data_IF_507134495390
#
_entry.id   IF_507134495390
#
_cell.length_a   1.000
_cell.length_b   1.000
_cell.length_c   1.000
_cell.angle_alpha   90.00
_cell.angle_beta   90.00
_cell.angle_gamma   90.00
#
_symmetry.space_group_name_H-M   'P 1'
#
loop_
_entity.id
_entity.type
_entity.pdbx_description
1 polymer ?
#
# COMPACT_ATOMS: atom_id res chain seq x y z
N UNK A 1 0.74 93.96 -23.78
CA UNK A 1 -0.67 93.98 -24.73
C UNK A 1 -1.04 92.16 -24.88
N UNK A 2 -2.12 91.61 -25.00
CA UNK A 2 -2.94 90.29 -25.12
C UNK A 2 -2.66 89.16 -23.97
N UNK A 3 -3.46 88.56 -23.71
CA UNK A 3 -4.96 88.47 -23.92
C UNK A 3 -5.44 87.32 -23.44
N UNK A 4 -6.17 87.41 -22.73
CA UNK A 4 -7.23 86.21 -21.63
C UNK A 4 -7.22 84.79 -22.38
N UNK A 5 -7.67 83.47 -21.01
CA UNK A 5 -8.98 82.71 -20.84
C UNK A 5 -8.86 82.32 -19.93
N UNK A 6 -10.32 82.48 -19.29
CA UNK A 6 -10.35 81.61 -17.79
C UNK A 6 -10.83 79.70 -17.99
N UNK A 7 -10.64 78.82 -17.62
CA UNK A 7 -11.26 77.51 -17.58
C UNK A 7 -11.61 77.36 -15.54
N UNK A 8 -12.31 76.67 -15.55
CA UNK A 8 -12.43 76.57 -14.07
C UNK A 8 -12.64 74.49 -14.51
N UNK A 9 -12.17 73.61 -13.10
CA UNK A 9 -12.43 72.45 -13.61
C UNK A 9 -12.75 72.36 -11.55
N UNK A 10 -13.28 72.69 -10.64
CA UNK A 10 -13.92 70.81 -10.47
C UNK A 10 -13.61 70.65 -9.43
N UNK A 11 -13.67 70.52 -7.87
CA UNK A 11 -13.82 68.98 -7.04
C UNK A 11 -14.26 68.02 -7.48
N UNK A 12 -14.27 66.93 -7.37
CA UNK A 12 -14.52 65.38 -7.50
C UNK A 12 -14.01 64.38 -6.67
N UNK A 13 -14.29 63.56 -5.37
CA UNK A 13 -13.43 63.16 -4.89
C UNK A 13 -13.58 61.34 -5.23
N UNK A 14 -12.27 60.71 -5.44
CA UNK A 14 -12.01 59.64 -5.84
C UNK A 14 -12.39 58.56 -4.54
N UNK A 15 -13.64 57.90 -4.64
CA UNK A 15 -13.69 56.66 -3.48
C UNK A 15 -12.99 55.48 -4.41
N UNK A 16 -12.14 54.86 -3.67
CA UNK A 16 -11.66 54.19 -4.09
C UNK A 16 -12.26 52.31 -4.13
N UNK A 17 -12.66 51.76 -4.85
CA UNK A 17 -13.63 50.95 -4.60
C UNK A 17 -12.54 49.77 -4.64
N UNK A 18 -12.08 48.89 -3.70
CA UNK A 18 -11.26 47.65 -3.90
C UNK A 18 -11.88 46.56 -4.37
N UNK A 19 -12.15 46.31 -5.79
CA UNK A 19 -12.08 44.83 -5.51
C UNK A 19 -11.55 44.00 -5.35
N UNK A 20 -12.04 42.81 -4.47
CA UNK A 20 -11.15 41.60 -3.81
C UNK A 20 -11.59 40.73 -5.39
N UNK A 21 -10.40 40.38 -6.19
CA UNK A 21 -10.47 39.44 -6.95
C UNK A 21 -10.22 38.10 -6.20
N UNK A 22 -11.39 37.40 -5.53
CA UNK A 22 -10.69 35.68 -4.79
C UNK A 22 -10.43 34.90 -5.99
N UNK A 23 -9.28 34.56 -6.19
CA UNK A 23 -8.67 33.60 -6.99
C UNK A 23 -9.23 31.90 -6.38
N UNK A 24 -10.31 31.60 -6.61
CA UNK A 24 -10.63 29.91 -6.65
C UNK A 24 -9.68 29.35 -7.01
N UNK A 25 -8.47 29.04 -6.48
CA UNK A 25 -8.13 27.53 -6.64
C UNK A 25 -8.71 26.08 -6.72
N UNK A 26 -8.92 25.94 -8.55
CA UNK A 26 -9.43 24.41 -8.50
C UNK A 26 -8.98 23.42 -7.52
N UNK A 27 -9.58 22.93 -6.57
CA UNK A 27 -9.60 21.95 -5.66
C UNK A 27 -9.48 20.84 -6.77
N UNK A 28 -8.11 20.09 -6.95
CA UNK A 28 -7.75 18.57 -7.14
C UNK A 28 -8.45 17.65 -6.94
N UNK A 29 -9.94 16.89 -7.33
CA UNK A 29 -9.78 16.11 -6.30
C UNK A 29 -8.68 14.98 -6.68
N UNK A 30 -9.27 13.93 -5.62
CA UNK A 30 -8.05 13.14 -4.82
C UNK A 30 -8.25 12.17 -6.12
N UNK A 31 -7.56 11.60 -6.64
CA UNK A 31 -7.65 10.36 -7.34
C UNK A 31 -8.58 9.71 -6.73
N UNK A 32 -9.66 8.91 -6.78
CA UNK A 32 -10.79 8.14 -6.48
C UNK A 32 -10.00 7.21 -7.51
N UNK A 33 -9.83 6.13 -6.48
CA UNK A 33 -9.00 4.60 -7.28
C UNK A 33 -10.73 4.06 -7.60
N UNK A 34 -11.16 3.84 -8.44
CA UNK A 34 -12.28 3.19 -8.70
C UNK A 34 -11.94 1.66 -8.27
N UNK A 35 -12.51 0.81 -7.27
CA UNK A 35 -13.10 -0.30 -6.92
C UNK A 35 -12.99 -1.20 -8.02
N UNK A 36 -12.02 -1.85 -8.24
CA UNK A 36 -11.95 -2.91 -9.46
C UNK A 36 -13.04 -3.67 -9.22
N UNK A 37 -13.48 -4.21 -10.09
CA UNK A 37 -15.09 -4.71 -10.18
C UNK A 37 -14.55 -6.24 -9.91
N UNK A 38 -13.82 -6.55 -9.21
CA UNK A 38 -13.21 -8.06 -8.55
C UNK A 38 -14.22 -8.02 -7.44
N UNK A 39 -14.02 -9.22 -7.05
CA UNK A 39 -14.86 -9.78 -5.73
C UNK A 39 -14.17 -9.44 -4.58
N UNK A 40 -14.42 -9.52 -3.48
CA UNK A 40 -13.61 -9.91 -1.74
C UNK A 40 -13.64 -10.65 -1.97
N UNK A 41 -12.20 -11.67 -1.89
CA UNK A 41 -11.42 -12.11 -1.04
C UNK A 41 -10.75 -12.07 0.12
N UNK A 42 -11.73 -12.91 0.85
CA UNK A 42 -11.32 -12.43 1.97
C UNK A 42 -10.51 -13.64 3.07
N UNK A 43 -9.69 -13.66 3.31
CA UNK A 43 -8.14 -14.48 4.57
C UNK A 43 -8.48 -14.58 5.70
N UNK A 44 -9.09 -15.48 5.83
CA UNK A 44 -8.98 -16.61 7.68
C UNK A 44 -7.80 -16.86 8.09
N UNK A 45 -8.41 -17.98 8.55
CA UNK A 45 -7.36 -18.42 9.51
C UNK A 45 -6.52 -19.55 9.03
N UNK A 46 -4.93 -18.83 8.75
CA UNK A 46 -4.22 -19.78 6.92
C UNK A 46 -3.26 -19.98 7.47
N UNK A 47 -2.28 -21.30 7.98
CA UNK A 47 -0.94 -21.35 8.58
C UNK A 47 0.08 -21.41 7.39
N UNK A 48 -0.98 -21.48 5.60
CA UNK A 48 0.31 -21.08 4.66
C UNK A 48 0.07 -22.70 4.09
N UNK A 49 1.19 -22.95 3.19
CA UNK A 49 0.99 -24.04 2.47
C UNK A 49 2.20 -24.36 1.49
N UNK A 50 2.35 -24.59 0.11
CA UNK A 50 2.93 -24.98 -0.69
C UNK A 50 3.29 -23.23 -1.47
N UNK A 51 4.41 -23.17 -1.69
CA UNK A 51 4.97 -21.66 -2.36
C UNK A 51 4.34 -21.55 -3.50
N UNK A 52 4.22 -22.93 -4.46
CA UNK A 52 4.03 -22.64 -5.63
C UNK A 52 2.19 -22.49 -5.87
N UNK A 53 1.94 -23.09 -4.97
CA UNK A 53 0.28 -23.49 -4.81
C UNK A 53 -0.40 -22.06 -4.58
N UNK A 54 0.15 -21.18 -4.10
CA UNK A 54 -0.01 -19.97 -3.12
C UNK A 54 0.14 -18.88 -4.21
N UNK A 55 1.46 -18.90 -4.85
CA UNK A 55 1.87 -18.21 -5.86
C UNK A 55 0.64 -18.40 -7.07
N UNK A 56 0.48 -19.58 -7.84
CA UNK A 56 -0.65 -19.50 -8.78
C UNK A 56 -1.98 -18.86 -8.25
N UNK A 57 -2.39 -19.17 -7.11
CA UNK A 57 -4.07 -18.22 -6.34
C UNK A 57 -3.77 -16.78 -6.40
N UNK A 58 -2.48 -16.16 -6.08
CA UNK A 58 -2.47 -15.08 -5.99
C UNK A 58 -2.30 -14.31 -7.28
N UNK A 59 -1.96 -15.16 -8.31
CA UNK A 59 -1.99 -14.99 -9.71
C UNK A 59 -3.18 -14.63 -10.51
N UNK A 60 -3.91 -15.71 -10.33
CA UNK A 60 -5.69 -15.56 -10.62
C UNK A 60 -6.28 -14.45 -10.02
N UNK A 61 -6.22 -14.13 -8.40
CA UNK A 61 -6.63 -13.13 -8.53
C UNK A 61 -6.53 -11.68 -8.59
N UNK A 62 -4.95 -11.24 -9.06
CA UNK A 62 -4.65 -10.42 -9.46
C UNK A 62 -5.12 -10.56 -11.07
N UNK A 63 -5.20 -11.59 -11.40
CA UNK A 63 -5.63 -11.76 -12.92
C UNK A 63 -7.39 -11.28 -13.09
N UNK A 64 -8.40 -11.48 -12.03
CA UNK A 64 -9.09 -10.78 -11.96
C UNK A 64 -9.71 -9.66 -11.48
N UNK A 65 -8.47 -8.87 -10.70
CA UNK A 65 -8.49 -7.39 -10.00
C UNK A 65 -9.64 -7.60 -8.75
N UNK A 66 -9.42 -8.75 -8.11
CA UNK A 66 -9.90 -8.85 -6.90
C UNK A 66 -9.05 -8.28 -5.81
N UNK A 67 -9.88 -7.81 -4.91
CA UNK A 67 -9.65 -7.74 -3.30
C UNK A 67 -9.44 -8.48 -2.15
N UNK A 68 -8.20 -8.62 -1.96
CA UNK A 68 -7.81 -9.28 -0.63
C UNK A 68 -8.04 -8.44 0.47
N UNK A 69 -8.58 -9.24 1.84
CA UNK A 69 -8.49 -8.86 2.70
C UNK A 69 -8.21 -9.81 4.14
N UNK A 70 -6.80 -9.60 4.52
CA UNK A 70 -6.12 -10.68 5.45
C UNK A 70 -7.05 -10.29 7.07
N UNK A 71 -7.94 -11.04 7.34
CA UNK A 71 -9.11 -10.74 8.80
C UNK A 71 -8.71 -11.85 9.54
N UNK A 72 -7.91 -13.46 9.42
CA UNK A 72 -7.63 -13.96 10.40
C UNK A 72 -7.21 -13.84 11.53
N UNK A 73 -7.23 -14.48 12.56
CA UNK A 73 -6.42 -14.36 13.41
C UNK A 73 -4.90 -14.94 13.16
N UNK A 74 -4.62 -15.17 12.44
CA UNK A 74 -3.56 -15.32 11.59
C UNK A 74 -2.92 -15.76 10.56
N UNK A 75 -1.83 -15.85 10.04
CA UNK A 75 -1.75 -15.34 8.22
C UNK A 75 -0.31 -16.03 8.56
N UNK A 76 0.36 -17.19 8.27
CA UNK A 76 1.63 -17.75 8.37
C UNK A 76 2.18 -18.53 7.12
N UNK A 77 3.35 -18.77 6.71
CA UNK A 77 4.19 -18.74 6.15
C UNK A 77 3.49 -18.27 5.04
N UNK A 78 3.40 -19.30 3.75
CA UNK A 78 2.88 -18.95 2.57
C UNK A 78 1.87 -18.28 2.48
N UNK A 79 0.66 -18.18 3.42
CA UNK A 79 -0.10 -16.37 3.85
C UNK A 79 0.49 -15.44 3.43
N UNK A 80 1.40 -15.28 4.34
CA UNK A 80 2.05 -14.06 3.78
C UNK A 80 2.29 -13.44 2.68
N UNK A 81 1.79 -14.20 1.48
CA UNK A 81 2.63 -13.67 0.00
C UNK A 81 0.93 -13.21 -0.46
N UNK A 82 -0.07 -13.02 0.08
CA UNK A 82 -1.47 -12.21 0.21
C UNK A 82 -1.23 -10.74 0.31
N UNK A 83 -0.15 -10.34 1.02
CA UNK A 83 0.24 -9.17 0.80
C UNK A 83 0.82 -8.49 -0.35
N UNK A 84 1.38 -9.72 -1.40
CA UNK A 84 1.75 -9.19 -2.25
C UNK A 84 0.49 -8.98 -4.08
N UNK A 85 -1.21 -9.12 -3.09
CA UNK A 85 -1.91 -9.55 -4.14
C UNK A 85 -2.61 -8.38 -4.97
N UNK A 86 -2.23 -7.00 -4.51
CA UNK A 86 -2.07 -5.89 -5.47
C UNK A 86 -2.89 -5.20 -4.56
N UNK A 87 -4.67 -5.05 -5.02
CA UNK A 87 -5.52 -4.53 -3.96
C UNK A 87 -5.48 -5.50 -3.05
N UNK A 88 -4.72 -5.44 -1.57
CA UNK A 88 -4.71 -5.55 -0.25
C UNK A 88 -4.84 -4.92 1.03
N UNK A 89 -5.15 -5.44 1.54
CA UNK A 89 -5.72 -4.73 3.49
C UNK A 89 -5.19 -5.79 3.98
N UNK A 90 -4.87 -5.57 5.38
CA UNK A 90 -4.59 -6.34 6.85
C UNK A 90 -5.67 -5.46 7.89
N UNK A 91 -6.24 -6.96 8.42
CA UNK A 91 -6.84 -6.18 9.83
C UNK A 91 -5.13 -6.29 11.08
N UNK A 92 -5.23 -5.15 12.24
CA UNK A 92 -4.65 -5.23 12.71
C UNK A 92 -4.25 -5.74 13.72
N UNK A 93 -5.30 -6.90 13.90
CA UNK A 93 -5.02 -7.81 14.89
C UNK A 93 -4.93 -9.36 14.52
N UNK A 94 -4.61 -9.18 13.44
CA UNK A 94 -3.42 -10.74 12.74
C UNK A 94 -2.35 -10.79 12.96
N UNK A 95 -2.11 -11.78 13.17
CA UNK A 95 -0.43 -12.55 13.45
C UNK A 95 -0.11 -12.99 12.09
N UNK A 96 0.82 -12.51 11.57
CA UNK A 96 1.60 -12.47 10.29
C UNK A 96 3.03 -13.38 10.51
N UNK A 97 3.07 -15.07 10.65
CA UNK A 97 4.40 -15.54 11.01
C UNK A 97 4.96 -15.20 9.43
N UNK A 98 6.29 -15.11 9.59
CA UNK A 98 7.12 -15.19 8.88
C UNK A 98 8.65 -15.92 8.83
N UNK A 99 8.85 -17.15 8.05
CA UNK A 99 10.37 -17.75 8.30
C UNK A 99 10.50 -18.03 6.62
N UNK A 100 12.07 -18.67 6.61
CA UNK A 100 12.89 -18.72 5.12
C UNK A 100 11.63 -20.12 4.67
N UNK A 101 12.18 -20.13 3.57
CA UNK A 101 11.66 -21.36 2.80
C UNK A 101 12.30 -22.56 3.20
N UNK A 102 11.46 -23.53 3.44
CA UNK A 102 12.07 -25.27 3.75
C UNK A 102 11.13 -26.04 2.44
N UNK A 103 11.82 -27.21 2.90
CA UNK A 103 11.40 -28.64 2.45
C UNK A 103 11.27 -29.18 3.59
N UNK A 104 9.99 -30.10 3.44
CA UNK A 104 9.35 -31.16 4.41
C UNK A 104 10.37 -32.42 4.71
N UNK A 105 10.78 -32.78 4.22
CA UNK A 105 11.54 -34.05 3.69
C UNK A 105 12.99 -33.81 3.59
N UNK A 106 13.40 -33.08 3.44
CA UNK A 106 15.26 -32.66 3.21
C UNK A 106 15.70 -31.61 3.81
N UNK A 107 16.55 -31.00 4.02
CA UNK A 107 17.15 -29.93 3.82
C UNK A 107 17.12 -29.35 2.60
N UNK A 108 17.28 -27.92 2.33
CA UNK A 108 16.78 -27.04 1.51
C UNK A 108 18.23 -26.49 1.13
N UNK A 109 18.79 -26.75 -0.34
CA UNK A 109 20.61 -26.34 -1.18
C UNK A 109 19.97 -24.96 -1.10
N UNK A 110 21.57 -23.98 -0.88
CA UNK A 110 21.50 -22.73 -0.01
C UNK A 110 21.19 -22.02 -1.48
N UNK A 111 21.67 -22.45 -2.82
CA UNK A 111 21.07 -21.54 -4.30
C UNK A 111 19.62 -21.75 -4.21
N UNK A 112 18.81 -22.45 -3.77
CA UNK A 112 17.66 -22.85 -3.59
C UNK A 112 16.85 -22.35 -2.25
N UNK A 113 17.06 -22.04 -1.45
CA UNK A 113 16.91 -21.39 -0.41
C UNK A 113 17.10 -19.93 -0.52
N UNK A 114 18.03 -19.62 -1.33
CA UNK A 114 17.96 -17.66 -1.80
C UNK A 114 17.42 -17.32 -3.28
N UNK A 115 16.98 -18.62 -3.88
CA UNK A 115 15.58 -18.76 -4.61
C UNK A 115 14.84 -18.31 -4.51
N UNK A 116 14.39 -19.03 -3.80
CA UNK A 116 12.91 -18.88 -2.65
C UNK A 116 12.62 -18.10 -1.74
N UNK A 117 13.80 -17.40 -0.85
CA UNK A 117 13.93 -16.30 -0.08
C UNK A 117 13.48 -14.67 -1.32
N UNK A 118 14.00 -14.93 -2.06
CA UNK A 118 13.96 -13.22 -2.85
C UNK A 118 12.66 -13.59 -3.78
N UNK A 119 12.15 -14.89 -3.77
CA UNK A 119 11.20 -15.09 -4.62
C UNK A 119 9.91 -14.72 -3.50
N UNK A 120 9.71 -15.24 -2.54
CA UNK A 120 8.80 -14.91 -1.34
C UNK A 120 8.74 -13.27 -1.22
N UNK A 121 10.01 -12.98 -1.14
CA UNK A 121 10.69 -11.16 -0.80
C UNK A 121 9.59 -9.96 -1.75
N UNK A 122 10.08 -11.06 -3.19
CA UNK A 122 8.99 -9.89 -4.65
C UNK A 122 7.56 -10.08 -4.08
N UNK A 123 6.74 -10.12 -3.09
CA UNK A 123 5.50 -10.64 -2.61
C UNK A 123 5.39 -9.30 -1.76
N UNK A 124 6.50 -9.07 -1.22
CA UNK A 124 6.20 -7.98 0.35
C UNK A 124 6.70 -6.46 -0.46
N UNK A 125 5.92 -5.48 0.19
CA UNK A 125 5.95 -4.23 0.20
C UNK A 125 7.68 -3.73 1.22
N UNK A 126 8.18 -2.75 0.21
CA UNK A 126 9.72 -2.79 0.10
C UNK A 126 10.23 -2.49 1.56
N UNK A 127 9.32 -1.83 2.24
CA UNK A 127 10.04 -2.24 3.53
C UNK A 127 9.85 -3.72 4.13
N UNK A 128 9.04 -4.40 4.03
CA UNK A 128 8.60 -6.16 4.42
C UNK A 128 9.39 -6.62 3.76
N UNK A 129 10.03 -6.68 2.73
CA UNK A 129 10.91 -7.19 1.87
C UNK A 129 12.45 -7.28 1.90
N UNK A 130 12.84 -5.96 2.47
CA UNK A 130 14.19 -5.59 3.26
C UNK A 130 14.22 -6.58 4.49
N UNK A 131 13.51 -6.82 5.48
CA UNK A 131 13.06 -7.13 6.63
C UNK A 131 13.46 -8.19 6.61
N UNK A 132 12.52 -9.18 5.86
CA UNK A 132 12.30 -10.64 5.70
C UNK A 132 13.54 -10.73 5.47
N UNK A 133 13.99 -10.26 3.97
CA UNK A 133 15.43 -10.89 3.97
C UNK A 133 16.68 -10.63 4.55
N UNK A 134 16.53 -9.48 5.36
CA UNK A 134 17.45 -9.59 6.56
C UNK A 134 17.45 -10.64 7.90
N UNK A 135 16.06 -10.71 7.94
CA UNK A 135 15.80 -11.40 9.32
C UNK A 135 15.33 -12.53 8.98
N UNK A 136 13.75 -12.41 8.52
CA UNK A 136 12.78 -13.32 9.00
C UNK A 136 13.07 -14.60 7.71
N UNK A 137 13.96 -14.39 7.01
CA UNK A 137 14.43 -15.55 5.50
C UNK A 137 15.44 -16.50 6.16
N UNK A 138 15.91 -16.08 7.78
CA UNK A 138 16.68 -17.06 8.67
C UNK A 138 16.39 -17.79 9.73
N UNK A 139 14.76 -17.81 9.67
CA UNK A 139 14.07 -18.97 10.70
C UNK A 139 13.56 -20.35 10.31
N UNK A 140 14.24 -21.34 10.44
CA UNK A 140 14.21 -22.60 10.29
C UNK A 140 13.04 -23.07 11.10
N UNK A 141 12.65 -23.04 12.49
CA UNK A 141 12.14 -23.21 13.18
C UNK A 141 10.90 -22.04 13.60
N UNK A 142 9.66 -22.09 14.03
CA UNK A 142 8.93 -21.53 13.82
C UNK A 142 8.49 -20.05 13.27
N UNK A 143 8.03 -19.09 13.85
CA UNK A 143 8.15 -17.44 13.18
C UNK A 143 8.80 -16.29 13.70
N UNK A 144 9.05 -15.21 12.85
CA UNK A 144 9.25 -14.17 13.42
C UNK A 144 7.67 -13.55 13.14
N UNK A 145 7.20 -13.24 13.93
CA UNK A 145 5.83 -12.31 13.93
C UNK A 145 5.56 -11.13 13.82
N UNK A 146 4.88 -10.62 13.15
CA UNK A 146 4.66 -9.14 13.53
C UNK A 146 2.95 -9.28 13.18
N UNK A 147 2.34 -8.07 14.09
CA UNK A 147 1.00 -7.69 13.99
C UNK A 147 0.25 -6.84 12.62
N UNK A 148 -0.93 -7.13 12.35
CA UNK A 148 -1.17 -6.43 11.53
C UNK A 148 -0.83 -4.64 11.34
N UNK A 149 -1.31 -4.51 12.78
CA UNK A 149 -0.71 -2.60 13.00
C UNK A 149 0.41 -2.34 12.69
N UNK A 150 1.45 -3.76 13.17
CA UNK A 150 3.12 -3.08 12.56
C UNK A 150 3.10 -3.17 11.14
N UNK A 151 2.47 -3.89 10.55
CA UNK A 151 2.71 -4.07 9.05
C UNK A 151 1.95 -2.91 8.39
N UNK A 152 0.76 -2.19 8.72
CA UNK A 152 0.54 -0.94 8.78
C UNK A 152 1.05 0.22 8.71
N UNK A 153 1.93 0.28 9.96
CA UNK A 153 3.04 1.08 10.18
C UNK A 153 4.01 0.65 9.49
N UNK A 154 4.54 0.30 8.44
CA UNK A 154 5.19 -0.49 7.39
C UNK A 154 4.73 -0.44 5.67
N UNK A 155 3.46 0.39 6.00
CA UNK A 155 3.07 0.78 4.33
C UNK A 155 1.83 -0.30 3.85
N UNK A 156 1.40 -0.70 4.59
CA UNK A 156 0.38 -2.24 4.42
C UNK A 156 -0.64 -1.31 4.76
N UNK A 157 -1.85 -1.26 3.81
CA UNK A 157 -3.14 -0.81 3.52
C UNK A 157 -4.58 -1.09 5.28
N UNK A 158 -4.99 -0.60 5.61
CA UNK A 158 -5.62 -1.20 6.53
C UNK A 158 -6.97 -1.27 6.57
N UNK A 159 -7.38 -2.70 6.49
CA UNK A 159 -9.03 -3.12 6.90
C UNK A 159 -9.36 -2.25 7.77
#
# INVERSE_FOLDING_TARGET
MSSSVVAKCLFHGLAVAILLFGAALPMRAAPQYERGGGVVHVVGDDPGGRLRTRIDEISQIRARGDRVEIRGRYCHSACTLYLGAGDVCVSPATRFGFHGPSYRAAPIRADRFDYWSRRMASYYPPRLSRWFLARARHVTQGYLTLTGAELIGMGVPRC
#
